data_IF_555176673648
#
_entry.id   IF_555176673648
#
_cell.length_a   1.000
_cell.length_b   1.000
_cell.length_c   1.000
_cell.angle_alpha   90.00
_cell.angle_beta   90.00
_cell.angle_gamma   90.00
#
_symmetry.space_group_name_H-M   'P 1'
#
loop_
_entity.id
_entity.type
_entity.pdbx_description
1 polymer ?
#
# COMPACT_ATOMS: atom_id res chain seq x y z
N UNK A 1 -2.31 -53.60 -17.44
CA UNK A 1 -3.63 -54.01 -16.69
C UNK A 1 -3.51 -54.33 -15.35
N UNK A 2 -2.97 -53.83 -14.50
CA UNK A 2 -3.28 -54.29 -12.76
C UNK A 2 -4.00 -53.11 -12.66
N UNK A 3 -4.87 -53.18 -11.63
CA UNK A 3 -5.65 -52.33 -10.79
C UNK A 3 -4.96 -52.98 -9.16
N UNK A 4 -4.04 -52.17 -8.58
CA UNK A 4 -4.43 -51.68 -7.38
C UNK A 4 -5.17 -50.69 -6.62
N UNK A 5 -6.43 -51.69 -5.67
CA UNK A 5 -7.23 -50.94 -4.81
C UNK A 5 -6.77 -51.07 -3.39
N UNK A 6 -6.80 -49.88 -3.18
CA UNK A 6 -5.92 -49.65 -1.65
C UNK A 6 -7.58 -49.71 -1.11
N UNK A 7 -7.95 -50.42 0.37
CA UNK A 7 -8.84 -49.93 1.17
C UNK A 7 -8.51 -49.41 2.35
N UNK A 8 -8.84 -48.16 2.52
CA UNK A 8 -9.06 -47.24 3.57
C UNK A 8 -9.60 -48.09 4.71
N UNK A 9 -9.29 -48.30 5.83
CA UNK A 9 -9.83 -49.06 7.10
C UNK A 9 -10.05 -47.40 7.62
N UNK A 10 -11.57 -46.93 8.28
CA UNK A 10 -11.80 -46.05 8.79
C UNK A 10 -11.44 -46.52 10.28
N UNK A 11 -10.51 -46.01 11.19
CA UNK A 11 -10.93 -46.42 12.89
C UNK A 11 -10.99 -45.43 13.64
N UNK A 12 -12.48 -45.28 13.92
CA UNK A 12 -13.14 -44.46 14.66
C UNK A 12 -12.68 -44.58 16.52
N UNK A 13 -11.97 -43.68 16.98
CA UNK A 13 -11.49 -43.79 18.04
C UNK A 13 -12.50 -42.22 19.07
N UNK A 14 -13.38 -43.13 19.96
CA UNK A 14 -14.38 -42.21 20.54
C UNK A 14 -13.45 -41.66 21.62
N UNK A 15 -13.05 -40.91 21.78
CA UNK A 15 -12.37 -40.55 23.31
C UNK A 15 -13.37 -39.51 24.02
N UNK A 16 -13.39 -39.93 25.69
CA UNK A 16 -14.10 -39.37 26.40
C UNK A 16 -14.11 -37.78 26.55
N UNK A 17 -15.14 -36.80 26.57
CA UNK A 17 -15.39 -35.61 27.31
C UNK A 17 -14.73 -35.45 28.46
N UNK A 18 -13.27 -34.99 29.08
CA UNK A 18 -13.38 -34.49 30.51
C UNK A 18 -13.34 -32.69 30.55
N UNK A 19 -14.75 -32.04 31.12
CA UNK A 19 -15.41 -30.71 31.51
C UNK A 19 -14.00 -30.28 32.38
N UNK A 20 -12.93 -29.62 31.64
CA UNK A 20 -12.47 -29.10 32.87
C UNK A 20 -13.02 -27.46 32.91
N UNK A 21 -13.53 -26.47 33.79
CA UNK A 21 -14.05 -25.44 33.87
C UNK A 21 -13.07 -24.61 34.55
N UNK A 22 -12.06 -24.11 33.84
CA UNK A 22 -10.73 -22.99 34.18
C UNK A 22 -10.48 -21.81 33.23
N UNK A 23 -11.46 -21.07 33.60
CA UNK A 23 -11.33 -19.48 32.36
C UNK A 23 -9.73 -19.04 32.23
N UNK A 24 -9.12 -19.53 31.62
CA UNK A 24 -8.21 -18.35 30.82
C UNK A 24 -8.33 -17.89 29.92
N UNK A 25 -8.86 -15.93 29.85
CA UNK A 25 -8.69 -15.02 28.75
C UNK A 25 -7.25 -15.27 28.61
N UNK A 26 -6.89 -16.14 27.47
CA UNK A 26 -5.35 -15.85 26.60
C UNK A 26 -6.12 -14.60 25.40
N UNK A 27 -5.42 -13.53 26.03
CA UNK A 27 -6.24 -12.24 24.48
C UNK A 27 -4.91 -13.00 23.50
N UNK A 28 -5.57 -13.07 22.11
CA UNK A 28 -5.16 -13.85 21.04
C UNK A 28 -4.09 -12.43 20.62
N UNK A 29 -2.62 -12.46 20.86
CA UNK A 29 -1.96 -11.44 20.32
C UNK A 29 -1.28 -11.70 19.06
N UNK A 30 -1.92 -12.54 18.57
CA UNK A 30 -1.55 -13.02 17.19
C UNK A 30 -2.27 -12.24 15.80
N UNK A 31 -2.69 -10.97 16.14
CA UNK A 31 -3.27 -10.43 14.72
C UNK A 31 -2.86 -9.00 15.23
N UNK A 32 -1.62 -8.57 15.80
CA UNK A 32 -1.09 -7.49 15.12
C UNK A 32 -0.08 -7.39 14.38
N UNK A 33 0.99 -8.16 13.73
CA UNK A 33 2.10 -8.49 13.62
C UNK A 33 1.64 -7.80 11.96
N UNK A 34 0.61 -7.58 11.30
CA UNK A 34 0.22 -7.54 9.75
C UNK A 34 -0.44 -6.24 9.56
N UNK A 35 -0.53 -5.28 10.55
CA UNK A 35 -1.20 -3.95 10.20
C UNK A 35 -0.27 -2.91 10.14
N UNK A 36 -0.34 -2.10 9.18
CA UNK A 36 0.32 -0.98 9.06
C UNK A 36 0.23 -0.32 10.33
N UNK A 37 1.73 0.57 11.02
CA UNK A 37 1.40 1.23 12.23
C UNK A 37 0.37 2.12 11.69
N UNK A 38 -0.17 2.05 12.84
CA UNK A 38 -1.12 3.43 12.38
C UNK A 38 -0.76 4.90 12.10
N UNK A 39 0.34 5.02 12.68
CA UNK A 39 1.12 6.02 12.63
C UNK A 39 1.67 6.53 11.21
N UNK A 40 2.37 5.02 10.98
CA UNK A 40 3.25 5.28 9.53
C UNK A 40 1.86 6.05 8.31
N UNK A 41 1.09 5.27 8.53
CA UNK A 41 -0.50 5.38 7.61
C UNK A 41 -0.35 6.87 7.88
N UNK A 42 -0.65 7.86 9.36
CA UNK A 42 -0.89 8.64 8.93
C UNK A 42 -0.10 9.90 9.01
N UNK A 43 1.27 9.98 8.58
CA UNK A 43 2.55 10.36 7.75
C UNK A 43 2.15 10.52 6.24
N UNK A 44 1.80 9.30 5.84
CA UNK A 44 1.24 9.60 4.50
C UNK A 44 -0.32 10.47 4.25
N UNK A 45 -0.90 10.88 5.36
CA UNK A 45 -2.17 11.62 4.85
C UNK A 45 -2.01 12.66 3.99
N UNK A 46 -2.76 13.25 3.18
CA UNK A 46 -2.86 14.29 2.66
C UNK A 46 -2.26 14.34 1.20
N UNK A 47 -2.24 15.34 0.46
CA UNK A 47 -1.92 15.75 -0.71
C UNK A 47 -0.42 16.25 -1.21
N UNK A 48 -0.18 15.56 -1.59
CA UNK A 48 1.36 15.57 -2.21
C UNK A 48 1.63 16.17 -3.97
N UNK A 49 2.73 16.83 -3.71
CA UNK A 49 2.82 17.27 -5.29
C UNK A 49 4.64 17.24 -5.38
N UNK A 50 4.64 16.93 -6.65
CA UNK A 50 6.08 17.07 -6.93
C UNK A 50 6.50 16.34 -8.41
N UNK A 51 7.69 15.88 -8.85
CA UNK A 51 8.05 15.74 -9.74
C UNK A 51 8.65 14.19 -9.88
N UNK A 52 8.23 13.85 -11.28
CA UNK A 52 9.66 12.15 -11.49
C UNK A 52 11.18 13.04 -11.28
N UNK A 53 12.03 11.92 -10.76
CA UNK A 53 12.95 12.15 -10.41
C UNK A 53 14.05 11.74 -11.62
N UNK A 54 14.48 12.14 -12.91
CA UNK A 54 15.46 11.86 -13.56
C UNK A 54 15.10 12.55 -15.09
N UNK A 55 14.97 11.64 -16.20
CA UNK A 55 15.34 12.33 -17.82
C UNK A 55 14.33 13.25 -17.99
N UNK A 56 12.95 12.70 -17.06
CA UNK A 56 11.19 13.32 -17.37
C UNK A 56 11.08 14.21 -15.78
N UNK A 57 12.27 14.98 -15.44
CA UNK A 57 11.84 15.80 -13.88
C UNK A 57 11.03 16.61 -14.64
N UNK A 58 10.22 17.11 -15.29
CA UNK A 58 9.90 17.91 -15.60
C UNK A 58 7.73 17.57 -15.41
N UNK A 59 8.20 16.10 -15.48
CA UNK A 59 6.50 15.48 -15.50
C UNK A 59 5.85 15.87 -13.85
N UNK A 60 4.51 17.02 -13.51
CA UNK A 60 4.20 16.91 -12.21
C UNK A 60 3.30 16.05 -12.06
N UNK A 61 3.09 15.63 -10.47
CA UNK A 61 2.68 14.51 -9.93
C UNK A 61 1.87 15.11 -8.69
N UNK A 62 0.61 14.91 -8.60
CA UNK A 62 0.22 14.94 -7.24
C UNK A 62 -0.68 13.42 -7.01
N UNK A 63 -0.31 13.06 -5.47
CA UNK A 63 -0.54 11.78 -4.90
C UNK A 63 -1.68 12.61 -4.01
N UNK A 64 -3.18 11.93 -3.83
CA UNK A 64 -3.68 12.38 -2.49
C UNK A 64 -4.08 10.84 -1.90
N UNK A 65 -3.76 10.75 -0.44
CA UNK A 65 -3.69 9.54 0.73
C UNK A 65 -4.71 10.54 1.46
N UNK A 66 -5.55 9.84 1.11
CA UNK A 66 -6.69 9.12 2.71
C UNK A 66 -7.03 8.28 2.83
N UNK A 67 -7.06 7.84 4.34
CA UNK A 67 -7.31 6.65 4.66
C UNK A 67 -6.26 5.51 4.21
N UNK A 68 -6.56 4.35 3.57
CA UNK A 68 -6.22 3.58 2.66
C UNK A 68 -6.24 3.79 1.20
N UNK A 69 -6.81 4.57 0.61
CA UNK A 69 -6.89 5.18 -0.66
C UNK A 69 -5.71 5.94 -0.85
N UNK A 70 -5.64 5.53 -2.39
CA UNK A 70 -4.26 6.86 -2.71
C UNK A 70 -4.70 6.82 -4.03
N UNK A 71 -4.99 8.02 -4.69
CA UNK A 71 -5.29 8.84 -6.21
C UNK A 71 -3.98 9.02 -6.32
N UNK A 72 -3.20 8.66 -7.53
CA UNK A 72 -1.93 9.11 -8.52
C UNK A 72 -2.29 9.86 -9.46
N UNK A 73 -2.01 10.79 -9.77
CA UNK A 73 -2.41 12.23 -10.95
C UNK A 73 -0.95 12.36 -11.42
N UNK A 74 -1.02 12.16 -12.88
CA UNK A 74 0.02 12.85 -13.71
C UNK A 74 -0.83 13.73 -15.03
N UNK A 75 -1.67 12.80 -15.40
CA UNK A 75 -2.31 13.62 -16.39
C UNK A 75 -3.77 12.72 -16.35
N UNK A 76 -4.60 13.38 -17.62
CA UNK A 76 -5.69 12.60 -18.31
C UNK A 76 -6.12 11.30 -18.60
N UNK A 77 -4.74 11.03 -18.97
CA UNK A 77 -4.53 9.46 -19.49
C UNK A 77 -3.75 8.80 -18.78
N UNK A 78 -3.71 9.40 -17.26
CA UNK A 78 -2.30 8.68 -16.62
C UNK A 78 -2.75 8.84 -15.35
N UNK A 79 -3.87 8.41 -14.52
CA UNK A 79 -3.67 8.60 -13.33
C UNK A 79 -4.51 6.79 -12.81
N UNK A 80 -4.50 6.67 -11.32
CA UNK A 80 -4.41 5.39 -10.85
C UNK A 80 -5.18 5.73 -9.46
N UNK A 81 -6.88 4.89 -9.02
CA UNK A 81 -7.07 4.76 -7.96
C UNK A 81 -6.68 3.59 -7.45
N UNK A 82 -6.05 3.21 -6.33
CA UNK A 82 -5.68 2.44 -5.56
C UNK A 82 -5.61 2.65 -4.02
N UNK A 83 -5.93 1.15 -3.43
CA UNK A 83 -5.66 0.50 -2.08
C UNK A 83 -4.97 0.72 -1.56
N UNK A 84 -3.85 1.13 -0.39
CA UNK A 84 -2.63 1.04 -0.22
C UNK A 84 -2.66 0.30 0.58
N UNK A 85 -1.55 -0.89 1.35
CA UNK A 85 -1.22 -1.66 2.50
C UNK A 85 0.42 -1.26 2.82
N UNK A 86 0.84 -1.22 4.25
CA UNK A 86 2.65 -0.74 4.43
C UNK A 86 2.27 -2.27 4.97
N UNK A 87 3.29 -3.09 4.27
CA UNK A 87 3.72 -4.68 5.01
C UNK A 87 4.60 -4.09 6.04
N UNK A 88 4.70 -4.39 7.55
CA UNK A 88 5.05 -4.43 8.71
C UNK A 88 6.78 -4.89 8.90
N UNK A 89 7.85 -4.12 9.22
CA UNK A 89 9.39 -4.72 9.47
C UNK A 89 10.22 -4.99 7.90
N UNK A 90 9.64 -4.18 7.23
CA UNK A 90 10.65 -3.70 5.85
C UNK A 90 11.03 -2.71 6.13
N UNK A 91 12.54 -2.73 5.59
CA UNK A 91 13.56 -1.76 5.68
C UNK A 91 14.16 -2.24 4.16
N UNK A 92 14.55 -1.05 2.78
CA UNK A 92 13.03 0.11 3.39
C UNK A 92 11.87 -0.02 3.44
N UNK A 93 11.22 0.67 4.18
CA UNK A 93 10.24 0.98 4.18
C UNK A 93 8.88 0.76 2.90
N UNK A 94 8.16 -0.25 2.57
CA UNK A 94 7.33 -0.55 1.50
C UNK A 94 5.63 -0.05 1.31
N UNK A 95 5.28 0.09 0.69
CA UNK A 95 4.09 0.25 -0.06
C UNK A 95 3.40 -0.34 -0.97
N UNK A 96 2.45 -0.75 -0.79
CA UNK A 96 1.93 -1.96 -1.77
C UNK A 96 0.57 -1.45 -2.24
N UNK A 97 0.44 -1.30 -3.37
CA UNK A 97 -1.22 -0.19 -4.01
C UNK A 97 -1.96 -0.97 -5.10
N UNK A 98 -2.97 -1.70 -4.17
CA UNK A 98 -3.09 -2.41 -5.33
C UNK A 98 -4.89 -1.69 -6.35
N UNK A 99 -4.43 -1.49 -7.80
CA UNK A 99 -5.12 -1.02 -8.54
C UNK A 99 -6.21 -1.01 -8.74
N UNK A 100 -7.26 -0.06 -8.39
CA UNK A 100 -8.56 -0.52 -8.44
C UNK A 100 -9.07 0.77 -9.72
N UNK A 101 -9.21 1.58 -10.17
CA UNK A 101 -9.53 2.59 -11.20
C UNK A 101 -8.16 2.74 -11.84
N UNK A 102 -8.16 3.64 -13.48
CA UNK A 102 -7.47 3.86 -13.92
C UNK A 102 -7.92 4.27 -15.38
N UNK A 103 -7.58 5.35 -16.25
CA UNK A 103 -8.10 5.41 -16.91
C UNK A 103 -8.35 4.47 -18.66
N UNK A 104 -9.09 4.41 -19.60
CA UNK A 104 -9.40 2.89 -20.48
C UNK A 104 -7.97 2.76 -21.18
N UNK A 105 -7.07 3.70 -21.32
CA UNK A 105 -5.90 3.61 -21.82
C UNK A 105 -4.64 2.48 -21.20
N UNK A 106 -5.07 2.63 -20.00
CA UNK A 106 -4.40 1.40 -18.76
C UNK A 106 -5.37 0.50 -18.02
N UNK A 107 -6.42 -0.04 -19.30
CA UNK A 107 -7.43 -0.89 -18.50
C UNK A 107 -7.00 -1.89 -18.00
N UNK A 108 -5.76 -2.76 -18.43
CA UNK A 108 -5.55 -4.03 -17.86
C UNK A 108 -4.37 -3.43 -17.18
N UNK A 109 -4.75 -2.73 -16.14
CA UNK A 109 -3.85 -2.82 -14.74
C UNK A 109 -4.64 -3.24 -13.63
N UNK A 110 -5.86 -2.40 -13.70
CA UNK A 110 -6.81 -3.59 -12.82
C UNK A 110 -6.66 -4.26 -12.17
N UNK A 111 -6.09 -4.44 -10.92
CA UNK A 111 -6.44 -5.70 -9.48
C UNK A 111 -5.14 -5.47 -9.85
N UNK A 112 -3.84 -4.97 -10.29
CA UNK A 112 -1.91 -5.17 -10.42
C UNK A 112 -1.69 -4.39 -9.02
N UNK A 113 -1.03 -5.13 -8.15
CA UNK A 113 -0.44 -4.30 -7.68
C UNK A 113 1.35 -3.60 -7.83
N UNK A 114 0.95 -2.56 -7.23
CA UNK A 114 2.31 -1.67 -7.25
C UNK A 114 3.26 -1.78 -6.34
N UNK A 115 4.65 -2.10 -6.22
CA UNK A 115 5.12 -1.61 -5.14
C UNK A 115 6.01 -0.60 -4.92
N UNK A 116 6.28 0.03 -3.75
CA UNK A 116 7.14 1.02 -3.96
C UNK A 116 8.03 0.90 -2.41
N UNK A 117 8.69 1.38 -2.66
CA UNK A 117 9.47 2.03 -1.65
C UNK A 117 9.08 3.27 -0.72
N UNK A 118 9.43 3.89 0.46
CA UNK A 118 8.94 5.07 0.42
C UNK A 118 9.71 5.84 1.70
N UNK A 119 9.94 6.93 1.91
CA UNK A 119 10.24 7.38 2.51
C UNK A 119 10.02 9.17 3.01
N UNK A 120 9.46 9.90 4.18
CA UNK A 120 9.17 10.92 4.37
C UNK A 120 10.82 11.54 5.40
N UNK A 121 11.25 12.59 4.77
CA UNK A 121 12.30 12.94 5.43
C UNK A 121 12.13 15.07 5.00
N UNK A 122 12.34 15.60 5.97
CA UNK A 122 12.00 16.68 5.85
C UNK A 122 10.89 17.55 4.63
N UNK A 123 9.60 16.90 5.50
CA UNK A 123 8.23 17.04 4.70
C UNK A 123 8.64 16.81 3.25
N UNK A 124 9.48 16.45 2.74
CA UNK A 124 9.63 15.45 1.46
C UNK A 124 8.94 14.32 1.28
N UNK A 125 7.98 13.48 0.66
CA UNK A 125 7.92 12.59 0.56
C UNK A 125 8.57 11.44 -0.88
N UNK A 126 9.37 10.74 -0.46
CA UNK A 126 10.15 10.26 -1.73
C UNK A 126 9.47 8.70 -2.07
N UNK A 127 9.22 8.55 -3.13
CA UNK A 127 8.06 7.15 -3.75
C UNK A 127 9.70 6.45 -4.55
N UNK A 128 9.57 5.33 -4.46
CA UNK A 128 10.46 4.75 -5.70
C UNK A 128 10.09 3.02 -5.61
N UNK A 129 9.35 3.36 -6.84
CA UNK A 129 8.80 1.84 -7.34
C UNK A 129 9.18 0.63 -7.74
N UNK A 130 8.78 -0.42 -7.35
CA UNK A 130 9.60 -1.63 -7.90
C UNK A 130 9.26 -2.02 -9.11
N UNK A 131 9.72 -2.31 -9.75
CA UNK A 131 9.50 -3.34 -11.47
C UNK A 131 8.51 -4.31 -10.40
N UNK A 132 7.72 -4.60 -11.54
CA UNK A 132 6.86 -6.03 -11.55
C UNK A 132 8.05 -6.99 -12.20
N UNK A 133 8.73 -7.25 -12.94
CA UNK A 133 9.83 -8.14 -13.20
C UNK A 133 11.36 -8.07 -12.23
N UNK A 134 11.32 -7.22 -11.39
CA UNK A 134 11.86 -7.66 -10.38
C UNK A 134 11.81 -8.92 -9.67
N UNK A 135 12.44 -9.88 -10.13
CA UNK A 135 12.67 -11.35 -9.40
C UNK A 135 13.22 -11.21 -7.69
N UNK A 136 13.45 -10.29 -7.44
CA UNK A 136 14.27 -10.25 -6.13
C UNK A 136 13.56 -8.15 -5.65
N UNK A 137 12.82 -8.53 -4.64
CA UNK A 137 13.03 -6.81 -4.09
C UNK A 137 14.12 -5.81 -4.17
N UNK A 138 14.63 -5.08 -4.26
CA UNK A 138 15.60 -4.55 -4.23
C UNK A 138 16.20 -4.47 -2.93
N UNK A 139 17.05 -4.17 -2.54
CA UNK A 139 17.87 -4.20 -1.31
C UNK A 139 17.43 -2.52 -1.00
N UNK A 140 17.90 -2.09 -1.43
CA UNK A 140 18.07 -0.04 -1.39
C UNK A 140 17.30 0.62 -2.50
N UNK A 141 16.76 1.66 -2.16
CA UNK A 141 15.72 2.55 -2.59
C UNK A 141 16.18 3.46 -3.97
N UNK A 142 18.00 3.63 -3.68
CA UNK A 142 18.11 4.06 -5.01
C UNK A 142 18.54 2.93 -6.23
N UNK A 143 18.29 1.30 -5.84
CA UNK A 143 18.65 0.14 -6.50
C UNK A 143 16.57 -0.12 -7.38
N UNK A 144 15.62 1.04 -6.71
CA UNK A 144 14.45 1.02 -6.99
C UNK A 144 14.22 1.34 -8.31
N UNK A 145 12.97 1.30 -10.06
CA UNK A 145 12.96 1.69 -10.90
C UNK A 145 12.57 3.39 -10.56
N UNK A 146 11.62 3.81 -11.06
CA UNK A 146 11.11 5.26 -11.03
C UNK A 146 11.22 5.97 -9.93
N UNK A 147 11.29 6.96 -9.60
CA UNK A 147 11.56 7.35 -8.58
C UNK A 147 11.02 8.94 -8.55
N UNK A 148 10.09 9.27 -7.22
CA UNK A 148 8.96 10.64 -7.06
C UNK A 148 9.81 11.08 -5.67
N UNK A 149 9.54 12.90 -6.08
CA UNK A 149 10.23 13.57 -5.00
C UNK A 149 8.53 14.92 -4.97
N UNK A 150 8.29 14.43 -3.70
CA UNK A 150 7.41 15.14 -3.43
C UNK A 150 6.63 15.39 -2.37
N UNK A 151 6.47 17.51 -2.31
CA UNK A 151 6.19 18.27 -0.87
C UNK A 151 4.54 17.92 -0.48
N UNK A 152 4.06 17.81 0.88
CA UNK A 152 2.77 18.56 1.10
C UNK A 152 2.35 19.20 0.91
N UNK A 153 0.99 19.20 0.35
CA UNK A 153 0.66 20.66 -0.01
C UNK A 153 -0.32 20.63 0.90
N UNK A 154 -0.50 21.62 1.92
CA UNK A 154 -1.41 21.87 2.82
C UNK A 154 -2.87 22.41 1.81
N UNK A 155 -3.74 22.30 2.57
CA UNK A 155 -4.91 22.55 1.66
C UNK A 155 -4.94 24.20 1.85
N UNK A 156 -4.50 24.99 0.66
CA UNK A 156 -4.64 26.38 0.93
C UNK A 156 -6.21 26.82 1.42
N UNK A 157 -5.84 27.31 2.52
CA UNK A 157 -7.28 28.42 3.60
C UNK A 157 -7.79 29.17 2.59
N UNK A 158 -8.84 29.20 1.64
CA UNK A 158 -9.01 29.94 0.72
C UNK A 158 -9.42 31.11 1.96
N UNK A 159 -8.42 32.31 1.52
CA UNK A 159 -8.95 33.14 2.07
C UNK A 159 -9.99 34.03 1.73
N UNK A 160 -11.20 34.01 2.63
CA UNK A 160 -12.46 34.75 2.13
C UNK A 160 -12.10 35.68 2.61
N UNK A 161 -11.28 36.85 2.05
CA UNK A 161 -11.51 38.45 2.19
C UNK A 161 -13.03 38.49 2.46
N UNK A 162 -14.03 39.11 3.43
CA UNK A 162 -15.18 39.68 3.23
C UNK A 162 -15.47 40.69 2.19
N UNK A 163 -16.30 41.12 1.41
CA UNK A 163 -16.68 41.81 0.56
C UNK A 163 -16.39 43.33 1.25
N UNK A 164 -14.93 44.28 0.83
CA UNK A 164 -15.67 45.82 1.04
C UNK A 164 -16.94 46.08 0.47
N UNK A 165 -17.42 46.44 1.86
CA UNK A 165 -18.88 47.31 1.35
C UNK A 165 -18.65 48.61 1.31
N UNK A 166 -18.71 49.50 0.19
CA UNK A 166 -18.66 51.26 -0.30
C UNK A 166 -20.08 51.69 0.43
#
# INVERSE_FOLDING_TARGET
MILFRHIITVVCVVAPFIANAGGQLTANAQGAANQPTAVELQLLQGTWEGVLVGDNAHQKITISITGNSLHFHRDTNFWFETTITLPAGKDPKQLHATIQGCPPSQGVSTGKVVRAFFKIEDGTLTLATIGDDAEETPKAFEAAGTRYELRNVEPQKKNTQPPKTK
#
